data_IF_272638331689
#
_entry.id   IF_272638331689
#
_cell.length_a   1.000
_cell.length_b   1.000
_cell.length_c   1.000
_cell.angle_alpha   90.00
_cell.angle_beta   90.00
_cell.angle_gamma   90.00
#
_symmetry.space_group_name_H-M   'P 1'
#
loop_
_entity.id
_entity.type
_entity.pdbx_description
1 polymer ?
#
# COMPACT_ATOMS: atom_id res chain seq x y z
N UNK A 1 35.08 -7.03 -12.12
CA UNK A 1 33.88 -7.32 -13.07
C UNK A 1 33.02 -6.19 -12.34
N UNK A 2 32.81 -5.02 -13.72
CA UNK A 2 32.22 -4.01 -13.50
C UNK A 2 30.07 -4.77 -13.41
N UNK A 3 29.84 -4.88 -12.41
CA UNK A 3 28.04 -4.67 -13.00
C UNK A 3 27.51 -3.12 -13.61
N UNK A 4 27.05 -4.12 -14.80
CA UNK A 4 26.67 -2.99 -15.87
C UNK A 4 25.53 -2.40 -15.60
N UNK A 5 25.44 -0.66 -15.44
CA UNK A 5 24.44 0.41 -15.57
C UNK A 5 23.30 0.01 -15.56
N UNK A 6 22.91 -1.14 -17.03
CA UNK A 6 21.62 -1.17 -17.43
C UNK A 6 20.97 -2.22 -16.48
N UNK A 7 21.95 -3.08 -15.76
CA UNK A 7 21.11 -4.09 -14.67
C UNK A 7 20.23 -3.57 -13.56
N UNK A 8 20.56 -2.22 -13.18
CA UNK A 8 20.38 -2.32 -11.84
C UNK A 8 19.13 -1.38 -12.46
N UNK A 9 19.11 -0.39 -13.32
CA UNK A 9 18.28 0.07 -14.10
C UNK A 9 16.93 -0.81 -14.47
N UNK A 10 16.83 -1.66 -15.03
CA UNK A 10 15.96 -2.62 -15.45
C UNK A 10 15.30 -3.27 -14.13
N UNK A 11 16.10 -3.41 -12.55
CA UNK A 11 15.97 -4.10 -11.87
C UNK A 11 15.16 -3.14 -10.56
N UNK A 12 15.48 -1.89 -11.23
CA UNK A 12 14.06 -0.67 -10.33
C UNK A 12 13.43 -0.72 -10.70
N UNK A 13 13.17 -0.42 -12.37
CA UNK A 13 11.23 -0.84 -13.32
C UNK A 13 11.03 -1.88 -12.86
N UNK A 14 11.82 -3.05 -12.61
CA UNK A 14 10.96 -4.51 -12.10
C UNK A 14 10.31 -4.56 -10.53
N UNK A 15 11.36 -3.79 -10.08
CA UNK A 15 10.26 -3.72 -8.67
C UNK A 15 9.17 -2.51 -8.85
N UNK A 16 9.05 -1.50 -9.57
CA UNK A 16 8.15 -0.28 -9.26
C UNK A 16 7.00 -1.45 -10.62
N UNK A 17 6.69 -2.12 -10.98
CA UNK A 17 6.07 -2.57 -11.76
C UNK A 17 5.49 -3.53 -11.17
N UNK A 18 5.83 -4.64 -9.59
CA UNK A 18 5.63 -5.43 -9.25
C UNK A 18 4.86 -4.42 -7.73
N UNK A 19 5.66 -3.55 -7.67
CA UNK A 19 4.85 -2.86 -6.47
C UNK A 19 3.20 -1.95 -6.92
N UNK A 20 3.12 -1.59 -8.36
CA UNK A 20 2.22 -1.10 -8.99
C UNK A 20 1.00 -2.27 -9.05
N UNK A 21 1.49 -3.37 -9.57
CA UNK A 21 0.62 -4.42 -9.44
C UNK A 21 0.01 -4.94 -8.48
N UNK A 22 1.07 -5.07 -7.46
CA UNK A 22 0.14 -5.22 -6.05
C UNK A 22 -0.59 -4.26 -5.86
N UNK A 23 -0.35 -3.09 -5.92
CA UNK A 23 -1.32 -2.04 -5.85
C UNK A 23 -2.66 -2.08 -6.08
N UNK A 24 -2.61 -2.32 -7.43
CA UNK A 24 -3.39 -2.66 -8.51
C UNK A 24 -4.25 -3.87 -8.15
N UNK A 25 -4.17 -4.68 -7.39
CA UNK A 25 -4.64 -6.05 -6.85
C UNK A 25 -5.26 -5.63 -5.59
N UNK A 26 -4.58 -5.03 -4.75
CA UNK A 26 -5.03 -4.95 -3.38
C UNK A 26 -6.34 -3.24 -3.54
N UNK A 27 -5.96 -2.68 -4.59
CA UNK A 27 -7.33 -1.76 -4.96
C UNK A 27 -8.61 -2.78 -5.69
N UNK A 28 -8.08 -3.43 -5.78
CA UNK A 28 -9.38 -4.50 -7.15
C UNK A 28 -10.00 -5.08 -5.64
N UNK A 29 -9.19 -5.93 -4.94
CA UNK A 29 -9.91 -6.81 -3.45
C UNK A 29 -10.83 -5.67 -3.00
N UNK A 30 -10.06 -4.82 -2.17
CA UNK A 30 -11.06 -3.72 -1.54
C UNK A 30 -11.91 -3.20 -2.20
N UNK A 31 -12.86 -3.06 -3.67
CA UNK A 31 -13.92 -3.12 -4.01
C UNK A 31 -14.57 -4.48 -4.33
N UNK A 32 -14.21 -5.41 -4.69
CA UNK A 32 -14.65 -6.55 -4.44
C UNK A 32 -15.06 -6.73 -2.86
N UNK A 33 -14.52 -6.36 -2.35
CA UNK A 33 -14.71 -7.00 -0.84
C UNK A 33 -16.03 -6.03 -0.29
N UNK A 34 -16.01 -4.83 -0.99
CA UNK A 34 -17.18 -3.55 -0.63
C UNK A 34 -18.36 -3.96 -1.17
N UNK A 35 -18.14 -4.41 -2.63
CA UNK A 35 -19.60 -5.24 -3.22
C UNK A 35 -19.61 -6.40 -2.50
N UNK A 36 -19.30 -7.60 -2.19
CA UNK A 36 -19.81 -8.80 -1.40
C UNK A 36 -19.74 -8.33 0.32
N UNK A 37 -19.40 -7.49 0.61
CA UNK A 37 -20.06 -7.07 2.13
C UNK A 37 -21.39 -7.07 1.93
N UNK A 38 -21.17 -8.25 3.69
CA UNK A 38 -23.00 -8.37 4.17
C UNK A 38 -23.72 -7.25 3.91
N UNK A 39 -24.95 -7.18 3.40
CA UNK A 39 -25.89 -6.06 3.38
C UNK A 39 -26.36 -6.61 4.76
N UNK A 40 -27.27 -5.24 4.58
CA UNK A 40 -28.55 -5.95 6.02
C UNK A 40 -29.77 -6.34 5.90
N UNK A 41 -29.84 -6.64 3.97
CA UNK A 41 -30.76 -7.65 3.77
C UNK A 41 -30.30 -8.94 3.51
N UNK A 42 -29.04 -9.41 4.33
CA UNK A 42 -28.54 -10.92 4.38
C UNK A 42 -28.58 -11.33 5.77
N UNK A 43 -29.37 -10.67 6.62
CA UNK A 43 -29.09 -10.89 7.89
C UNK A 43 -30.35 -12.05 8.38
N UNK A 44 -30.03 -13.13 8.88
CA UNK A 44 -31.16 -14.21 9.13
C UNK A 44 -31.12 -13.70 10.56
N UNK A 45 -32.69 -13.06 10.70
CA UNK A 45 -33.06 -12.88 12.17
C UNK A 45 -34.02 -13.80 12.12
N UNK A 46 -33.47 -14.69 13.71
CA UNK A 46 -33.80 -15.63 14.25
C UNK A 46 -35.09 -14.91 15.46
N UNK A 47 -35.47 -14.11 15.20
CA UNK A 47 -36.71 -13.90 16.40
C UNK A 47 -36.05 -13.32 18.03
N UNK A 48 -35.09 -13.46 18.14
CA UNK A 48 -34.23 -13.14 19.54
C UNK A 48 -32.64 -12.72 19.43
N UNK A 49 -31.66 -13.32 18.31
CA UNK A 49 -30.97 -13.26 18.01
C UNK A 49 -30.48 -13.29 16.71
N UNK A 50 -29.34 -12.31 16.38
CA UNK A 50 -28.99 -11.87 15.17
C UNK A 50 -27.68 -12.40 14.48
N UNK A 51 -28.02 -13.28 13.45
CA UNK A 51 -26.26 -14.35 13.29
C UNK A 51 -25.76 -13.40 11.46
N UNK A 52 -24.83 -13.41 11.37
CA UNK A 52 -23.57 -13.03 10.51
C UNK A 52 -23.07 -13.82 9.99
N UNK A 53 -23.34 -14.74 8.71
CA UNK A 53 -22.56 -15.43 8.28
C UNK A 53 -21.38 -14.98 7.59
N UNK A 54 -20.06 -16.15 7.95
CA UNK A 54 -18.54 -15.43 7.34
C UNK A 54 -18.63 -14.44 5.83
N UNK A 55 -18.18 -13.70 6.27
CA UNK A 55 -18.07 -12.86 4.78
C UNK A 55 -17.26 -13.47 3.84
N UNK A 56 -17.20 -13.40 2.16
CA UNK A 56 -16.22 -13.68 2.06
C UNK A 56 -15.36 -12.35 1.58
N UNK A 57 -15.63 -11.56 1.98
CA UNK A 57 -15.19 -9.88 1.96
C UNK A 57 -14.21 -9.97 3.15
N UNK A 58 -14.45 -10.89 4.27
CA UNK A 58 -13.46 -11.35 5.11
C UNK A 58 -11.93 -11.69 4.68
N UNK A 59 -11.75 -12.33 3.81
CA UNK A 59 -10.29 -13.06 3.43
C UNK A 59 -9.82 -12.47 2.21
N UNK A 60 -10.58 -11.63 1.69
CA UNK A 60 -10.55 -10.60 0.58
C UNK A 60 -9.97 -9.37 1.12
N UNK A 61 -10.24 -8.78 2.44
CA UNK A 61 -10.04 -7.54 3.00
C UNK A 61 -8.19 -7.85 3.69
N UNK A 62 -8.21 -8.94 4.26
CA UNK A 62 -6.73 -9.56 4.57
C UNK A 62 -6.06 -9.81 3.58
N UNK A 63 -6.38 -10.63 1.87
CA UNK A 63 -5.71 -10.70 0.89
C UNK A 63 -5.11 -8.84 0.63
N UNK A 64 -6.09 -7.72 0.20
CA UNK A 64 -5.96 -6.86 0.14
C UNK A 64 -4.73 -6.46 1.61
N UNK A 65 -4.48 -6.35 2.36
CA UNK A 65 -3.92 -5.78 3.54
C UNK A 65 -2.51 -6.39 3.22
N UNK A 66 -2.57 -7.88 3.23
CA UNK A 66 -1.16 -8.69 2.51
C UNK A 66 -0.46 -7.61 1.42
N UNK A 67 -1.72 -7.80 0.47
CA UNK A 67 -1.01 -7.07 -1.09
C UNK A 67 -0.50 -5.83 -0.63
N UNK A 68 -1.31 -5.24 -0.31
CA UNK A 68 -0.83 -3.64 0.09
C UNK A 68 0.95 -3.46 0.91
N UNK A 69 0.59 -4.45 2.21
CA UNK A 69 1.85 -4.47 3.07
C UNK A 69 3.05 -4.63 1.56
N UNK A 70 3.14 -5.57 1.28
CA UNK A 70 3.73 -6.09 0.37
C UNK A 70 4.62 -5.14 -0.80
N UNK A 71 3.30 -4.42 -1.52
CA UNK A 71 3.87 -3.60 -2.44
C UNK A 71 4.22 -1.88 -1.81
N UNK A 72 4.55 -1.85 -0.46
CA UNK A 72 4.92 -0.65 0.77
C UNK A 72 6.39 -1.33 0.39
N UNK A 73 6.73 -2.24 1.29
CA UNK A 73 7.88 -2.93 1.64
C UNK A 73 8.50 -3.60 0.55
N UNK A 74 8.06 -3.36 -0.58
CA UNK A 74 9.15 -3.36 -1.90
C UNK A 74 9.62 -2.21 -2.25
N UNK A 75 8.41 -0.84 -2.78
CA UNK A 75 8.64 0.07 -2.89
C UNK A 75 9.65 1.14 -1.97
N UNK A 76 9.75 0.32 -1.14
CA UNK A 76 10.45 1.02 0.14
C UNK A 76 12.22 0.70 0.22
N UNK A 77 12.46 -0.68 -0.30
CA UNK A 77 13.84 -1.60 -0.54
C UNK A 77 14.27 -0.66 -1.61
N UNK A 78 13.53 -0.32 -2.67
CA UNK A 78 13.87 0.43 -4.11
C UNK A 78 14.64 1.55 -3.61
N UNK A 79 14.31 2.54 -2.42
CA UNK A 79 14.76 3.84 -1.52
C UNK A 79 16.27 3.22 -0.96
N UNK A 80 16.46 2.06 -0.68
CA UNK A 80 17.55 1.83 0.35
C UNK A 80 18.53 1.01 -0.21
N UNK A 81 18.08 0.15 -1.54
CA UNK A 81 19.22 -0.21 -2.20
C UNK A 81 20.25 0.04 -3.62
N UNK A 82 19.94 1.74 -3.85
CA UNK A 82 20.79 2.71 -3.93
C UNK A 82 21.84 2.94 -3.51
N UNK A 83 22.15 2.37 -2.28
CA UNK A 83 23.27 2.51 -1.45
C UNK A 83 24.61 1.24 -1.50
N UNK A 84 24.25 0.34 -2.79
CA UNK A 84 25.02 -1.26 -2.87
C UNK A 84 25.89 -1.23 -3.76
N UNK A 85 26.10 -0.28 -4.58
CA UNK A 85 27.32 -0.54 -5.86
C UNK A 85 28.10 0.61 -5.66
N UNK A 86 29.78 0.36 -5.34
CA UNK A 86 30.37 1.08 -4.50
C UNK A 86 30.91 2.06 -5.32
N UNK A 87 31.23 3.59 -4.73
CA UNK A 87 31.83 4.95 -5.72
C UNK A 87 31.84 6.23 -4.79
N UNK A 88 32.73 6.25 -3.81
CA UNK A 88 32.69 7.34 -2.41
C UNK A 88 31.51 7.59 -2.48
N UNK A 89 31.21 7.42 -0.57
CA UNK A 89 30.53 8.25 0.51
C UNK A 89 31.11 9.25 0.43
N UNK A 90 30.72 10.28 0.09
CA UNK A 90 31.15 11.93 0.43
C UNK A 90 30.36 12.80 -0.88
N UNK A 91 28.77 12.46 -0.81
CA UNK A 91 28.35 13.35 -1.39
C UNK A 91 27.02 13.50 -1.16
N UNK A 92 26.72 14.58 0.27
CA UNK A 92 25.90 14.43 1.02
C UNK A 92 24.24 14.59 -0.12
N UNK A 93 23.75 13.05 -0.04
CA UNK A 93 22.71 12.88 -0.34
C UNK A 93 21.69 13.72 -0.19
N UNK A 94 21.32 15.00 -0.58
CA UNK A 94 20.28 15.70 0.32
C UNK A 94 19.18 15.41 -0.85
N UNK A 95 18.21 14.22 -0.22
CA UNK A 95 16.88 13.89 -0.79
C UNK A 95 15.97 14.88 -0.40
N UNK A 96 15.98 15.10 -1.69
CA UNK A 96 15.20 16.54 -1.94
C UNK A 96 13.59 16.36 -0.96
N UNK A 97 13.65 18.09 -0.16
CA UNK A 97 12.74 17.70 1.08
C UNK A 97 10.98 17.44 0.12
N UNK A 98 10.63 17.40 -1.04
CA UNK A 98 9.54 17.27 -1.95
C UNK A 98 9.60 15.60 -1.51
N UNK A 99 10.42 14.46 -1.94
CA UNK A 99 11.33 12.70 -1.81
C UNK A 99 10.77 12.87 -0.18
N UNK A 100 11.03 14.01 0.33
CA UNK A 100 10.69 13.34 2.27
C UNK A 100 9.11 13.69 2.26
N UNK A 101 8.80 14.27 1.96
CA UNK A 101 7.08 14.75 1.49
C UNK A 101 6.15 13.78 1.60
N UNK A 102 7.03 13.41 0.07
CA UNK A 102 6.17 12.21 -0.48
C UNK A 102 6.26 10.69 0.19
N UNK A 103 7.20 10.64 0.83
CA UNK A 103 7.55 9.14 1.58
C UNK A 103 6.48 9.24 2.79
N UNK A 104 6.23 10.51 3.67
CA UNK A 104 5.93 10.43 4.68
C UNK A 104 4.31 10.08 4.59
N UNK A 105 4.06 10.83 3.64
CA UNK A 105 2.54 10.78 3.08
C UNK A 105 2.20 9.54 2.81
N UNK A 106 2.89 8.98 1.91
CA UNK A 106 2.62 7.08 1.77
C UNK A 106 2.84 6.39 2.70
N UNK A 107 3.41 6.95 3.79
CA UNK A 107 3.69 6.06 5.42
C UNK A 107 2.01 6.56 5.77
N UNK A 108 1.97 7.92 6.31
CA UNK A 108 0.79 8.28 6.84
C UNK A 108 -0.63 7.32 6.24
N UNK A 109 -0.98 7.51 4.52
CA UNK A 109 -1.69 7.05 3.97
C UNK A 109 -1.46 5.56 4.28
N UNK A 110 -0.54 4.87 4.12
CA UNK A 110 -0.53 3.16 4.42
C UNK A 110 -1.46 2.69 6.04
N UNK A 111 -0.59 3.60 6.61
CA UNK A 111 -1.19 3.66 8.06
C UNK A 111 -2.36 3.65 8.02
N UNK A 112 -2.86 4.43 7.90
CA UNK A 112 -4.33 4.82 8.17
C UNK A 112 -5.38 3.67 7.04
N UNK A 113 -4.69 3.30 6.05
CA UNK A 113 -5.03 2.39 5.14
C UNK A 113 -5.51 0.86 5.79
N UNK A 114 -4.42 0.19 6.45
CA UNK A 114 -4.02 -0.51 7.29
C UNK A 114 -5.28 -0.63 8.36
N UNK A 115 -5.21 0.51 9.26
CA UNK A 115 -6.40 0.50 10.28
C UNK A 115 -7.74 0.33 9.82
N UNK A 116 -8.23 1.46 8.69
CA UNK A 116 -9.43 0.71 8.01
C UNK A 116 -9.94 -0.56 8.05
N UNK A 117 -9.03 -1.04 6.91
CA UNK A 117 -8.86 -2.61 6.71
C UNK A 117 -8.74 -3.82 8.04
N UNK A 118 -7.88 -3.12 8.79
CA UNK A 118 -8.42 -4.45 10.07
C UNK A 118 -9.56 -3.81 10.52
N UNK A 119 -9.75 -2.79 10.88
CA UNK A 119 -11.40 -2.51 11.26
C UNK A 119 -12.46 -2.88 10.73
N UNK A 120 -11.99 -2.67 9.40
CA UNK A 120 -13.31 -3.29 8.33
C UNK A 120 -13.67 -5.10 8.77
N UNK A 121 -12.06 -5.83 8.16
CA UNK A 121 -12.10 -7.15 8.51
C UNK A 121 -12.41 -7.49 10.17
N UNK A 122 -11.97 -7.38 10.86
CA UNK A 122 -12.70 -7.71 12.05
C UNK A 122 -13.89 -7.82 12.30
N UNK A 123 -14.44 -6.48 11.93
CA UNK A 123 -16.29 -6.39 12.04
C UNK A 123 -16.58 -7.53 11.23
N UNK A 124 -15.84 -7.44 9.66
CA UNK A 124 -16.05 -8.94 8.96
C UNK A 124 -16.40 -10.18 9.20
N UNK A 125 -15.38 -10.43 10.67
CA UNK A 125 -15.70 -11.73 11.28
C UNK A 125 -16.99 -12.26 11.74
N UNK A 126 -17.03 -13.55 11.58
CA UNK A 126 -18.00 -14.19 11.73
C UNK A 126 -18.39 -13.94 13.74
N UNK A 127 -19.66 -13.32 13.62
CA UNK A 127 -20.59 -12.80 14.80
C UNK A 127 -21.11 -14.39 14.74
N UNK A 128 -21.09 -15.25 16.77
CA UNK A 128 -21.97 -15.91 16.83
C UNK A 128 -23.06 -15.51 17.36
N UNK A 129 -24.09 -15.83 17.24
CA UNK A 129 -25.69 -15.78 18.26
C UNK A 129 -25.06 -14.90 19.49
N UNK A 130 -25.61 -13.63 19.58
CA UNK A 130 -25.58 -12.52 21.06
C UNK A 130 -23.96 -12.17 21.37
N UNK A 131 -23.17 -12.48 20.52
CA UNK A 131 -21.96 -11.82 20.67
C UNK A 131 -21.75 -10.38 19.66
N UNK A 132 -22.90 -9.78 19.76
CA UNK A 132 -22.16 -8.50 19.38
C UNK A 132 -20.74 -8.00 19.68
N UNK A 133 -20.22 -6.78 18.53
CA UNK A 133 -18.49 -5.95 19.25
C UNK A 133 -19.14 -5.28 19.98
N UNK A 134 -19.93 -4.90 20.14
CA UNK A 134 -20.57 -3.49 21.26
C UNK A 134 -21.84 -3.81 21.83
N UNK A 135 -22.07 -4.20 22.83
CA UNK A 135 -23.52 -4.15 23.39
C UNK A 135 -24.21 -4.94 22.87
N UNK A 136 -24.30 -6.37 22.71
CA UNK A 136 -24.92 -7.10 21.90
C UNK A 136 -25.96 -6.81 20.91
N UNK A 137 -25.47 -5.90 19.80
CA UNK A 137 -26.32 -5.38 18.35
C UNK A 137 -25.11 -6.00 17.77
N UNK A 138 -26.46 -6.18 16.42
CA UNK A 138 -25.99 -6.59 15.34
C UNK A 138 -24.95 -5.33 14.78
N UNK A 139 -23.58 -5.27 14.30
CA UNK A 139 -23.05 -3.97 13.97
C UNK A 139 -22.46 -4.81 12.09
N UNK A 140 -23.26 -4.22 11.65
CA UNK A 140 -22.86 -3.95 10.38
C UNK A 140 -21.98 -3.23 9.87
N UNK A 141 -20.85 -3.53 9.38
CA UNK A 141 -19.21 -3.12 8.53
C UNK A 141 -20.27 -1.46 8.18
N UNK A 142 -19.77 -0.38 8.23
CA UNK A 142 -20.66 0.97 7.61
C UNK A 142 -20.31 0.87 6.45
N UNK A 143 -20.68 1.07 5.09
CA UNK A 143 -20.87 1.63 3.42
C UNK A 143 -19.83 2.45 3.44
N UNK A 144 -19.00 2.28 2.58
CA UNK A 144 -17.80 3.07 2.32
C UNK A 144 -16.52 3.28 2.76
N UNK A 145 -16.01 2.14 4.11
CA UNK A 145 -14.66 2.24 4.53
C UNK A 145 -14.20 1.24 3.79
N UNK A 146 -14.80 0.21 2.82
CA UNK A 146 -13.20 -0.67 2.07
C UNK A 146 -13.02 0.57 0.91
N UNK A 147 -13.97 1.41 0.20
CA UNK A 147 -13.74 2.07 -0.60
C UNK A 147 -13.10 3.26 -0.29
N UNK A 148 -13.22 3.33 1.12
CA UNK A 148 -12.16 4.73 0.90
C UNK A 148 -10.80 4.19 1.25
N UNK A 149 -10.57 2.74 1.87
CA UNK A 149 -9.40 2.49 1.75
C UNK A 149 -8.72 2.23 0.44
N UNK A 150 -9.66 2.15 -0.43
CA UNK A 150 -9.16 1.57 -1.89
C UNK A 150 -8.67 3.31 -2.10
N UNK A 151 -9.37 3.94 -2.51
CA UNK A 151 -9.01 5.16 -2.56
C UNK A 151 -7.26 5.72 -1.69
N UNK A 152 -7.52 5.63 -0.44
CA UNK A 152 -5.71 5.25 0.20
C UNK A 152 -5.19 4.64 -0.23
N UNK A 153 -5.36 3.83 -1.05
CA UNK A 153 -4.25 2.81 -1.60
C UNK A 153 -3.62 3.08 -3.09
N UNK A 154 -4.53 3.93 -3.24
CA UNK A 154 -4.08 4.72 -4.88
C UNK A 154 -3.10 5.74 -4.76
N UNK A 155 -3.64 6.71 -3.79
CA UNK A 155 -3.06 8.02 -3.25
C UNK A 155 -1.48 7.33 -2.19
N UNK A 156 -1.59 6.00 -1.92
CA UNK A 156 -0.05 5.61 -1.48
C UNK A 156 0.18 5.19 -2.41
N UNK A 157 0.34 4.23 -2.96
CA UNK A 157 1.35 3.50 -3.90
C UNK A 157 1.36 4.84 -4.96
N UNK A 158 0.69 5.62 -5.51
CA UNK A 158 0.90 6.52 -6.55
C UNK A 158 1.95 7.45 -6.07
N UNK A 159 2.09 8.26 -4.38
CA UNK A 159 2.89 8.60 -3.74
C UNK A 159 4.49 8.16 -3.58
N UNK A 160 4.31 6.79 -3.39
CA UNK A 160 5.78 5.82 -3.50
C UNK A 160 6.13 5.36 -4.45
N UNK A 161 5.54 5.46 -6.14
CA UNK A 161 5.69 5.38 -7.20
C UNK A 161 6.41 7.00 -8.18
N UNK A 162 5.71 8.04 -7.36
CA UNK A 162 6.23 9.10 -7.80
C UNK A 162 7.47 9.89 -6.72
N UNK A 163 7.57 9.23 -6.02
CA UNK A 163 9.06 9.44 -4.77
C UNK A 163 10.04 8.43 -5.61
N UNK A 164 9.61 7.14 -5.70
CA UNK A 164 10.75 6.67 -6.13
C UNK A 164 11.53 7.00 -7.65
N UNK A 165 10.46 8.04 -8.89
CA UNK A 165 10.63 8.23 -10.14
C UNK A 165 11.40 9.73 -9.91
N UNK A 166 11.25 10.25 -8.84
CA UNK A 166 11.90 11.69 -8.76
C UNK A 166 12.98 11.23 -7.86
N UNK A 167 13.09 10.44 -7.28
CA UNK A 167 14.79 9.96 -6.82
C UNK A 167 15.42 9.40 -7.65
N UNK A 168 15.11 8.99 -9.07
CA UNK A 168 15.93 8.03 -10.24
C UNK A 168 16.28 9.80 -10.91
N UNK A 169 15.34 10.49 -10.85
CA UNK A 169 15.43 11.81 -12.03
C UNK A 169 16.34 12.72 -11.62
N UNK A 170 16.25 12.73 -10.51
CA UNK A 170 17.60 13.67 -9.79
C UNK A 170 18.80 13.19 -9.24
N UNK A 171 18.90 11.69 -9.45
CA UNK A 171 19.87 10.75 -9.36
C UNK A 171 20.79 11.01 -10.70
N UNK A 172 19.81 10.90 -11.89
CA UNK A 172 20.48 10.92 -13.37
C UNK A 172 20.72 12.37 -13.54
N UNK A 173 20.54 13.60 -12.80
CA UNK A 173 20.51 14.97 -13.01
C UNK A 173 22.21 15.51 -12.28
N UNK A 174 22.06 14.67 -11.42
CA UNK A 174 23.43 14.90 -10.20
C UNK A 174 24.09 14.27 -10.98
N UNK A 175 24.45 13.02 -11.79
CA UNK A 175 25.33 12.40 -12.48
C UNK A 175 25.72 12.98 -13.79
N UNK A 176 25.12 13.77 -14.16
CA UNK A 176 25.38 14.85 -15.57
C UNK A 176 26.13 16.03 -14.87
N UNK A 177 25.39 16.73 -14.20
CA UNK A 177 26.28 18.25 -13.59
C UNK A 177 27.62 17.65 -13.22
N UNK A 178 27.62 16.08 -12.91
CA UNK A 178 29.20 16.28 -12.93
C UNK A 178 30.20 15.71 -13.41
N UNK A 179 29.80 14.95 -14.64
CA UNK A 179 30.74 14.42 -15.83
C UNK A 179 30.46 16.26 -16.31
N UNK A 180 30.02 17.18 -16.42
CA UNK A 180 30.00 18.48 -16.94
C UNK A 180 31.67 19.29 -16.36
N UNK A 181 31.46 18.85 -15.01
CA UNK A 181 32.25 19.85 -13.99
C UNK A 181 33.61 18.98 -13.96
N UNK A 182 33.98 17.61 -14.83
CA UNK A 182 35.39 17.04 -15.00
C UNK A 182 36.11 17.23 -16.27
N UNK A 183 35.48 17.94 -17.33
CA UNK A 183 35.49 17.85 -18.89
C UNK A 183 35.97 19.29 -18.98
N UNK A 184 35.93 20.37 -17.75
CA UNK A 184 36.39 21.66 -18.38
C UNK A 184 37.56 22.35 -17.13
#
# INVERSE_FOLDING_TARGET
>A
MVESPSKCKFTFIFFIIVSLSLGLVSFSLCIVSEIKRNKKEDLRWNGKLCHLPSSPAFGLGIASLVCLALAQSIGNSILFKDCCSGGKRNARFKIPIVVRILLSISWVGFGIAVILLIAATSMSKRQPYGEGWLNSECYLVKKGIYAGSAMLILVTVGTLIGSALLTMKNNKADQGHKIHAQTG
#
